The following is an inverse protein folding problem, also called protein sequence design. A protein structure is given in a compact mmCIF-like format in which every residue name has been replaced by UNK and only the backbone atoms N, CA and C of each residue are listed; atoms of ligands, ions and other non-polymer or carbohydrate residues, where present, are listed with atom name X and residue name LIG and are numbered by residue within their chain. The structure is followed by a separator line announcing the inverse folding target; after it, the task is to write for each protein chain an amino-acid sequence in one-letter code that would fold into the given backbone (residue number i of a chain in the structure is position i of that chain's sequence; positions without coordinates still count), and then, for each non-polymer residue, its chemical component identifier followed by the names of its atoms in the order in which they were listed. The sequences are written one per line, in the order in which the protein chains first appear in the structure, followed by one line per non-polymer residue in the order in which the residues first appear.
data_IF_646583451244
#
_entry.id   IF_646583451244
#
_cell.length_a   1.000
_cell.length_b   1.000
_cell.length_c   1.000
_cell.angle_alpha   90.00
_cell.angle_beta   90.00
_cell.angle_gamma   90.00
#
_symmetry.space_group_name_H-M   'P 1'
#
loop_
_entity.id
_entity.type
_entity.pdbx_description
1 polymer ?
#
# COMPACT_ATOMS: atom_id res chain seq x y z
N UNK A 1 -24.84 10.09 -32.75
CA UNK A 1 -25.13 8.99 -31.83
C UNK A 1 -23.72 8.50 -31.09
N UNK A 2 -23.84 9.22 -29.64
CA UNK A 2 -21.90 8.70 -29.41
C UNK A 2 -21.90 7.65 -28.55
N UNK A 3 -21.23 7.11 -28.84
CA UNK A 3 -20.46 5.13 -28.51
C UNK A 3 -20.01 5.54 -27.08
N UNK A 4 -20.86 5.02 -25.91
CA UNK A 4 -20.65 5.60 -24.21
C UNK A 4 -19.75 4.04 -24.41
N UNK A 5 -18.39 4.27 -23.25
CA UNK A 5 -17.43 3.19 -23.54
C UNK A 5 -18.12 2.48 -22.19
N UNK A 6 -17.25 1.22 -21.95
CA UNK A 6 -17.96 0.03 -20.57
C UNK A 6 -17.86 0.72 -19.42
N UNK A 7 -16.88 1.34 -18.71
CA UNK A 7 -16.70 1.99 -18.00
C UNK A 7 -17.32 3.01 -17.76
N UNK A 8 -17.94 3.94 -18.42
CA UNK A 8 -19.31 4.71 -18.30
C UNK A 8 -20.33 4.27 -18.20
N UNK A 9 -20.83 3.41 -18.61
CA UNK A 9 -21.76 2.16 -18.13
C UNK A 9 -22.18 1.68 -17.04
N UNK A 10 -20.97 1.64 -16.47
CA UNK A 10 -20.81 0.87 -14.91
C UNK A 10 -20.84 2.27 -13.52
N UNK A 11 -20.35 3.69 -13.97
CA UNK A 11 -20.25 4.83 -13.62
C UNK A 11 -21.76 5.11 -13.34
N UNK A 12 -22.59 5.19 -14.21
CA UNK A 12 -23.76 5.97 -14.67
C UNK A 12 -24.92 5.49 -13.80
N UNK A 13 -24.91 4.09 -13.11
CA UNK A 13 -25.64 3.23 -12.29
C UNK A 13 -25.38 4.03 -11.10
N UNK A 14 -24.42 3.55 -10.39
CA UNK A 14 -23.89 4.32 -9.36
C UNK A 14 -24.14 5.69 -8.75
N UNK A 15 -24.09 6.95 -9.58
CA UNK A 15 -24.46 8.45 -9.76
C UNK A 15 -26.23 8.27 -9.82
N UNK A 16 -26.75 7.39 -10.72
CA UNK A 16 -27.80 7.86 -10.80
C UNK A 16 -28.49 6.78 -9.26
N UNK A 17 -27.78 5.79 -9.16
CA UNK A 17 -28.50 5.05 -7.56
C UNK A 17 -28.04 5.86 -6.34
N UNK A 18 -27.58 6.60 -6.45
CA UNK A 18 -27.07 7.99 -5.44
C UNK A 18 -28.22 9.37 -5.81
N UNK A 19 -28.41 9.41 -7.02
CA UNK A 19 -29.25 11.12 -7.12
C UNK A 19 -30.78 10.23 -6.65
N UNK A 20 -31.37 8.98 -7.43
CA UNK A 20 -32.39 8.54 -6.89
C UNK A 20 -32.75 8.56 -5.38
N UNK A 21 -31.92 8.09 -4.59
CA UNK A 21 -31.93 8.00 -3.04
C UNK A 21 -32.12 9.46 -2.78
N UNK A 22 -30.96 10.82 -3.21
CA UNK A 22 -31.37 11.86 -2.38
C UNK A 22 -32.79 12.85 -2.75
N UNK A 23 -33.14 12.40 -3.88
CA UNK A 23 -34.37 12.78 -4.48
C UNK A 23 -35.60 12.44 -3.47
N UNK A 24 -35.90 10.88 -3.38
CA UNK A 24 -36.88 10.13 -2.37
C UNK A 24 -36.30 11.13 -0.94
N UNK A 25 -35.47 11.39 -0.65
CA UNK A 25 -34.87 11.60 0.89
C UNK A 25 -35.74 13.32 0.86
N UNK A 26 -34.97 13.95 -0.03
CA UNK A 26 -35.70 15.29 -0.12
C UNK A 26 -37.05 15.04 -0.15
N UNK A 27 -37.72 14.63 -0.73
CA UNK A 27 -39.54 14.52 -0.83
C UNK A 27 -40.04 13.81 0.61
N UNK A 28 -39.22 12.99 1.02
CA UNK A 28 -39.80 12.62 2.69
C UNK A 28 -39.36 13.67 3.83
N UNK A 29 -38.71 14.72 3.39
CA UNK A 29 -38.32 15.50 4.52
C UNK A 29 -39.21 16.75 4.31
N UNK A 30 -40.01 16.84 3.03
CA UNK A 30 -41.07 17.79 3.07
C UNK A 30 -42.41 17.45 3.49
N UNK A 31 -42.43 15.85 3.72
CA UNK A 31 -43.89 15.59 4.47
C UNK A 31 -43.36 15.70 5.97
N UNK A 32 -42.47 16.56 6.89
CA UNK A 32 -42.11 16.61 8.35
C UNK A 32 -42.68 17.93 8.61
N UNK A 33 -42.91 18.07 9.33
CA UNK A 33 -43.02 19.54 10.11
C UNK A 33 -41.59 20.26 10.53
N UNK A 34 -41.73 21.52 10.48
CA UNK A 34 -40.44 22.23 10.40
C UNK A 34 -39.56 21.27 11.33
N UNK A 35 -40.40 21.72 12.68
CA UNK A 35 -39.03 21.10 13.75
C UNK A 35 -38.58 19.79 13.30
N UNK A 36 -39.34 18.72 12.91
CA UNK A 36 -39.00 17.41 12.56
C UNK A 36 -37.64 17.55 11.49
N UNK A 37 -38.05 18.34 10.79
CA UNK A 37 -37.19 18.37 9.37
C UNK A 37 -35.89 19.25 9.97
N UNK A 38 -36.07 20.21 10.70
CA UNK A 38 -34.62 20.59 11.19
C UNK A 38 -34.02 19.42 11.97
N UNK A 39 -34.32 18.66 12.69
CA UNK A 39 -34.42 17.69 13.71
C UNK A 39 -33.40 16.81 12.42
N UNK A 40 -33.92 16.23 11.59
CA UNK A 40 -33.46 15.35 10.37
C UNK A 40 -32.14 15.72 9.63
N UNK A 41 -32.46 17.31 9.31
CA UNK A 41 -31.38 17.76 8.63
C UNK A 41 -29.77 17.97 9.60
N UNK A 42 -30.19 18.70 10.76
CA UNK A 42 -29.43 18.24 11.67
C UNK A 42 -28.71 16.97 12.41
N UNK A 43 -29.15 15.85 12.19
CA UNK A 43 -28.85 14.46 12.64
C UNK A 43 -28.40 14.14 10.91
N UNK A 44 -28.40 14.11 9.73
CA UNK A 44 -27.85 14.09 8.43
C UNK A 44 -26.34 14.83 8.39
N UNK A 45 -26.34 15.96 8.84
CA UNK A 45 -24.90 16.85 8.68
C UNK A 45 -24.24 16.42 9.90
N UNK A 46 -24.45 15.56 10.96
CA UNK A 46 -23.63 14.97 12.02
C UNK A 46 -23.29 13.29 11.88
N UNK A 47 -24.07 12.77 11.16
CA UNK A 47 -23.48 11.79 10.30
C UNK A 47 -22.63 12.16 9.54
N UNK A 48 -23.01 12.73 7.98
CA UNK A 48 -21.94 13.12 7.41
C UNK A 48 -20.48 13.46 7.96
N UNK A 49 -20.62 14.47 8.90
CA UNK A 49 -19.17 14.60 9.92
C UNK A 49 -18.53 13.57 10.12
N UNK A 50 -19.17 12.66 10.58
CA UNK A 50 -18.87 11.24 11.30
C UNK A 50 -17.95 10.62 10.67
N UNK A 51 -19.02 10.50 9.03
CA UNK A 51 -17.97 9.70 7.64
C UNK A 51 -17.13 10.28 6.94
N UNK A 52 -16.67 11.92 7.01
CA UNK A 52 -15.55 12.11 6.99
C UNK A 52 -14.68 12.35 8.11
N UNK A 53 -14.94 12.01 9.31
CA UNK A 53 -14.37 11.77 10.66
C UNK A 53 -13.74 10.11 10.19
N UNK A 54 -14.52 9.38 10.07
CA UNK A 54 -13.92 8.02 9.83
C UNK A 54 -13.04 7.37 8.42
N UNK A 55 -13.54 8.13 7.62
CA UNK A 55 -13.08 8.57 6.27
C UNK A 55 -11.10 8.83 6.69
N UNK A 56 -11.22 10.69 7.27
CA UNK A 56 -9.76 10.73 7.74
C UNK A 56 -9.05 9.54 8.42
N UNK A 57 -9.69 9.21 9.70
CA UNK A 57 -8.63 7.75 10.04
C UNK A 57 -8.52 6.74 9.64
N UNK A 58 -9.36 6.57 8.53
CA UNK A 58 -8.94 4.89 7.27
C UNK A 58 -7.94 5.15 6.30
N UNK A 59 -7.56 6.73 6.29
CA UNK A 59 -6.64 7.39 5.37
C UNK A 59 -5.55 7.60 6.29
N UNK A 60 -5.38 7.84 7.53
CA UNK A 60 -4.48 8.34 8.58
C UNK A 60 -3.22 6.83 8.70
N UNK A 61 -4.75 5.76 8.82
CA UNK A 61 -4.13 4.58 9.48
C UNK A 61 -3.52 3.53 8.39
N UNK A 62 -3.85 3.88 7.16
CA UNK A 62 -3.31 3.40 5.80
C UNK A 62 -1.68 3.88 5.31
N UNK A 63 -1.80 5.72 5.96
CA UNK A 63 -0.63 6.32 5.76
C UNK A 63 0.35 5.76 6.81
N UNK A 64 0.02 5.56 8.06
CA UNK A 64 0.86 4.71 8.97
C UNK A 64 1.36 3.42 8.29
N UNK A 65 0.89 2.72 8.02
CA UNK A 65 0.81 1.41 7.38
C UNK A 65 2.12 1.27 6.08
N UNK A 66 1.90 2.35 5.51
CA UNK A 66 2.66 2.45 4.54
C UNK A 66 3.94 3.73 4.70
N UNK A 67 4.06 3.66 5.72
CA UNK A 67 5.40 4.38 6.87
C UNK A 67 5.77 2.95 7.56
N UNK A 68 5.50 2.19 7.70
CA UNK A 68 5.49 0.81 8.28
C UNK A 68 5.39 0.96 9.96
N UNK A 69 4.66 2.06 10.39
CA UNK A 69 3.87 2.40 12.01
C UNK A 69 2.95 1.41 12.10
N UNK A 70 2.46 1.31 13.15
CA UNK A 70 0.94 0.64 13.97
C UNK A 70 -0.18 1.89 13.75
N UNK A 71 -1.38 1.08 13.56
CA UNK A 71 -1.92 2.83 13.80
C UNK A 71 -2.74 2.96 15.41
N UNK A 72 -2.49 1.80 16.00
CA UNK A 72 -2.76 1.65 17.23
C UNK A 72 -1.87 2.44 18.49
N UNK A 73 0.00 1.92 18.08
CA UNK A 73 0.62 2.55 19.28
C UNK A 73 1.42 3.01 18.73
N UNK A 74 1.83 3.25 16.89
CA UNK A 74 2.28 4.08 16.53
C UNK A 74 3.88 3.69 16.82
N UNK A 75 4.44 2.44 16.83
CA UNK A 75 5.56 2.07 17.03
C UNK A 75 5.90 1.08 15.69
N UNK A 76 6.63 0.43 15.51
CA UNK A 76 7.56 -0.10 13.41
C UNK A 76 6.64 -1.16 13.83
N UNK A 77 6.30 -1.38 12.96
CA UNK A 77 5.75 -2.75 12.45
C UNK A 77 6.40 -3.43 11.53
N UNK A 78 6.60 -4.84 11.59
CA UNK A 78 7.24 -5.72 10.27
C UNK A 78 5.95 -6.39 9.65
N UNK A 79 7.15 -5.99 8.61
CA UNK A 79 6.00 -6.82 7.11
C UNK A 79 6.36 -8.30 6.98
N UNK A 80 5.26 -8.94 6.47
CA UNK A 80 5.35 -10.62 5.93
C UNK A 80 4.69 -10.61 5.22
N UNK A 81 4.85 -11.60 4.42
CA UNK A 81 4.05 -12.02 2.89
C UNK A 81 2.74 -11.87 2.59
N UNK A 82 1.87 -11.71 3.67
CA UNK A 82 0.72 -11.92 3.72
C UNK A 82 -0.13 -11.31 5.24
N UNK A 83 0.96 -10.91 6.16
CA UNK A 83 0.72 -10.47 7.31
C UNK A 83 1.66 -9.20 7.62
N UNK A 84 1.42 -8.06 8.59
CA UNK A 84 1.80 -7.02 9.23
C UNK A 84 1.78 -6.76 10.79
N UNK A 85 2.75 -7.23 11.67
CA UNK A 85 2.54 -7.32 12.80
C UNK A 85 3.09 -5.82 13.43
N UNK A 86 2.78 -5.68 14.59
CA UNK A 86 3.23 -4.70 15.31
C UNK A 86 4.24 -5.71 16.58
N UNK A 87 5.10 -5.33 16.71
CA UNK A 87 5.95 -6.29 18.00
C UNK A 87 5.50 -5.37 19.31
N UNK A 88 5.14 -4.53 19.61
CA UNK A 88 5.13 -3.76 20.60
C UNK A 88 3.34 -4.03 21.11
N UNK A 89 2.76 -3.89 20.76
CA UNK A 89 0.89 -4.29 20.73
C UNK A 89 0.89 -5.82 20.19
N UNK A 90 0.82 -6.55 19.39
CA UNK A 90 0.86 -7.00 18.76
C UNK A 90 -0.74 -7.27 17.65
N UNK A 91 -0.99 -5.45 17.84
CA UNK A 91 -1.64 -5.70 16.57
C UNK A 91 -1.43 -6.21 15.06
N UNK A 92 -1.92 -7.18 13.92
CA UNK A 92 -1.84 -7.47 13.28
C UNK A 92 -3.04 -7.11 11.81
N UNK A 93 -2.52 -7.03 10.72
CA UNK A 93 -3.40 -7.03 9.88
C UNK A 93 -3.02 -8.36 8.45
N UNK A 94 -3.70 -8.58 8.47
CA UNK A 94 -3.93 -10.22 7.60
C UNK A 94 -4.50 -9.77 6.15
N UNK A 95 -3.96 -10.12 5.33
CA UNK A 95 -4.07 -9.90 3.66
C UNK A 95 -4.18 -11.82 3.13
N UNK A 96 -6.14 -11.98 2.99
CA UNK A 96 -6.21 -13.26 2.76
C UNK A 96 -5.60 -13.45 1.11
N UNK A 97 -4.73 -14.47 1.03
CA UNK A 97 -4.30 -15.47 -0.04
C UNK A 97 -5.89 -15.90 -1.20
N UNK A 98 -5.24 -15.96 -2.39
CA UNK A 98 -6.77 -16.95 -3.33
C UNK A 98 -7.08 -18.43 -2.86
N UNK A 99 -5.67 -18.79 -2.57
CA UNK A 99 -6.33 -20.52 -2.20
C UNK A 99 -5.58 -21.03 -0.70
N UNK A 100 -5.88 -20.23 0.01
CA UNK A 100 -5.96 -20.25 1.88
C UNK A 100 -6.48 -21.26 2.09
N UNK A 101 -5.94 -21.82 3.05
CA UNK A 101 -6.98 -22.64 4.01
C UNK A 101 -7.15 -22.68 5.12
N UNK A 102 -7.26 -21.84 6.05
CA UNK A 102 -7.58 -21.95 7.80
C UNK A 102 -7.81 -22.75 8.46
N UNK A 103 -7.38 -23.53 9.61
CA UNK A 103 -7.69 -25.18 9.84
C UNK A 103 -7.95 -24.55 11.64
N UNK A 104 -9.09 -23.95 12.05
CA UNK A 104 -9.00 -23.71 13.84
C UNK A 104 -9.41 -25.03 14.16
N UNK A 105 -7.86 -25.30 15.04
CA UNK A 105 -8.24 -26.80 15.75
C UNK A 105 -8.75 -26.32 17.34
N UNK A 106 -10.22 -27.26 17.63
CA UNK A 106 -10.75 -27.01 18.95
C UNK A 106 -9.89 -28.19 19.26
N UNK A 107 -9.95 -27.73 21.15
CA UNK A 107 -9.32 -28.41 22.59
C UNK A 107 -10.04 -29.49 22.50
N UNK A 108 -11.16 -30.01 21.97
CA UNK A 108 -11.28 -31.26 22.00
C UNK A 108 -11.01 -31.77 20.43
N UNK A 109 -9.83 -31.55 20.32
CA UNK A 109 -9.45 -32.46 19.35
C UNK A 109 -9.96 -32.24 17.88
N UNK A 110 -11.40 -31.45 17.76
CA UNK A 110 -12.00 -31.35 16.28
C UNK A 110 -11.33 -30.04 15.76
N UNK A 111 -11.39 -30.14 14.65
CA UNK A 111 -11.12 -29.34 13.50
C UNK A 111 -12.02 -28.64 12.58
N UNK A 112 -12.00 -27.29 12.20
CA UNK A 112 -13.16 -26.30 11.41
C UNK A 112 -12.19 -25.75 10.06
N UNK A 113 -12.50 -26.17 9.61
CA UNK A 113 -12.04 -25.31 7.85
C UNK A 113 -12.40 -24.61 7.20
N UNK A 114 -11.76 -23.24 7.21
CA UNK A 114 -12.52 -22.04 6.31
C UNK A 114 -11.68 -21.57 5.47
N UNK A 115 -11.91 -20.76 4.72
CA UNK A 115 -10.85 -19.63 4.01
C UNK A 115 -10.54 -18.60 4.48
N UNK A 116 -11.24 -17.85 5.22
CA UNK A 116 -10.52 -16.91 6.18
C UNK A 116 -11.29 -16.76 7.57
N UNK A 117 -10.73 -16.32 8.30
CA UNK A 117 -10.80 -15.78 10.32
C UNK A 117 -10.60 -14.52 10.61
N UNK A 118 -11.69 -14.49 11.01
CA UNK A 118 -11.60 -12.81 11.63
C UNK A 118 -11.44 -12.87 13.33
N UNK A 119 -10.43 -12.21 13.88
CA UNK A 119 -10.17 -12.30 15.54
C UNK A 119 -11.55 -11.10 15.88
N UNK A 120 -12.29 -11.34 17.22
CA UNK A 120 -12.45 -10.25 17.74
C UNK A 120 -11.90 -10.90 18.98
N UNK A 121 -11.61 -9.71 20.19
CA UNK A 121 -11.23 -10.21 21.28
C UNK A 121 -11.63 -11.44 22.13
N UNK A 122 -12.86 -11.88 21.82
CA UNK A 122 -14.26 -13.00 22.84
C UNK A 122 -13.99 -14.45 21.55
N UNK A 123 -14.21 -14.26 20.27
CA UNK A 123 -14.75 -15.46 19.44
C UNK A 123 -14.04 -15.16 17.76
N UNK A 124 -13.56 -15.76 17.06
CA UNK A 124 -13.72 -16.07 15.88
C UNK A 124 -14.26 -16.56 14.83
N UNK A 125 -14.44 -15.70 14.18
CA UNK A 125 -15.49 -15.98 13.01
C UNK A 125 -14.92 -16.90 11.83
N UNK A 126 -15.58 -17.65 11.41
CA UNK A 126 -14.62 -18.94 10.46
C UNK A 126 -15.54 -18.23 9.36
N UNK A 127 -14.99 -18.14 7.80
CA UNK A 127 -15.52 -17.24 6.47
C UNK A 127 -15.22 -18.19 5.68
N UNK A 128 -16.42 -18.71 4.84
CA UNK A 128 -16.20 -19.25 3.64
C UNK A 128 -17.32 -18.99 2.53
N UNK A 129 -16.73 -18.79 1.22
CA UNK A 129 -17.26 -17.71 0.33
C UNK A 129 -18.04 -16.99 0.69
N UNK A 130 -17.63 -15.79 1.65
CA UNK A 130 -17.85 -14.52 1.97
C UNK A 130 -19.33 -14.70 3.21
N UNK A 131 -19.53 -16.16 3.55
CA UNK A 131 -20.69 -16.18 4.66
C UNK A 131 -19.75 -17.09 5.76
N UNK A 132 -19.97 -16.01 7.36
CA UNK A 132 -19.86 -16.58 8.08
C UNK A 132 -20.62 -17.88 8.29
N UNK A 133 -19.58 -19.12 8.37
CA UNK A 133 -19.66 -20.55 8.78
C UNK A 133 -20.22 -20.87 10.05
N UNK A 134 -18.95 -20.38 11.15
CA UNK A 134 -19.15 -20.65 12.45
C UNK A 134 -18.43 -19.13 13.08
N UNK A 135 -19.24 -19.14 14.63
CA UNK A 135 -18.86 -18.29 15.53
C UNK A 135 -18.15 -19.48 16.66
N UNK A 136 -16.70 -19.20 17.09
CA UNK A 136 -15.96 -19.70 17.97
C UNK A 136 -15.79 -19.39 19.05
N UNK A 137 -16.15 -19.36 19.83
CA UNK A 137 -15.29 -18.80 21.45
C UNK A 137 -14.07 -19.44 21.23
N UNK A 138 -13.27 -18.18 21.88
CA UNK A 138 -12.01 -18.08 22.02
C UNK A 138 -11.58 -19.47 22.97
N UNK A 139 -12.18 -19.85 23.99
CA UNK A 139 -11.68 -20.55 25.39
C UNK A 139 -11.63 -22.21 24.85
N UNK A 140 -12.69 -22.37 23.77
CA UNK A 140 -12.70 -22.95 23.21
C UNK A 140 -11.51 -24.03 22.10
N UNK A 141 -10.84 -22.93 21.15
CA UNK A 141 -9.71 -22.87 20.72
C UNK A 141 -8.41 -23.29 20.96
N UNK A 142 -7.87 -24.07 20.86
CA UNK A 142 -6.61 -24.70 20.60
C UNK A 142 -5.58 -23.80 20.22
N UNK A 143 -5.31 -23.96 18.98
CA UNK A 143 -4.50 -22.68 17.73
C UNK A 143 -5.27 -22.43 16.31
N UNK A 144 -4.97 -22.07 15.98
CA UNK A 144 -5.22 -21.70 14.54
C UNK A 144 -3.91 -21.93 13.29
N UNK A 145 -4.26 -22.46 12.57
CA UNK A 145 -3.15 -22.89 11.77
C UNK A 145 -3.31 -22.42 9.86
N UNK A 146 -2.58 -21.72 9.23
CA UNK A 146 -2.94 -21.22 8.43
C UNK A 146 -1.42 -21.88 6.68
N UNK A 147 -2.66 -22.90 6.37
CA UNK A 147 -2.19 -23.31 5.41
C UNK A 147 -2.55 -22.27 4.12
N UNK A 148 -1.10 -22.34 3.64
CA UNK A 148 -0.43 -21.72 2.48
C UNK A 148 -0.51 -22.42 1.15
N UNK A 149 -1.13 -21.92 0.21
CA UNK A 149 -0.87 -22.82 -0.37
C UNK A 149 0.78 -22.35 -1.40
N UNK A 150 1.51 -22.96 -2.05
CA UNK A 150 2.80 -23.05 -2.19
C UNK A 150 2.70 -21.71 -3.22
N UNK A 151 1.53 -22.24 -4.14
CA UNK A 151 1.14 -21.36 -5.39
C UNK A 151 1.18 -20.05 -4.68
N UNK A 152 0.28 -19.88 -3.83
CA UNK A 152 -0.08 -18.43 -3.76
C UNK A 152 1.48 -17.52 -2.89
N UNK A 153 1.88 -18.56 -2.64
CA UNK A 153 3.29 -17.83 -1.69
C UNK A 153 4.33 -17.40 -2.88
N UNK A 154 4.46 -18.58 -3.96
CA UNK A 154 5.47 -17.96 -5.21
C UNK A 154 4.49 -16.88 -5.73
N UNK A 155 3.58 -16.40 -5.98
CA UNK A 155 3.09 -15.55 -6.90
C UNK A 155 2.82 -14.09 -5.79
N UNK A 156 3.08 -14.18 -4.44
CA UNK A 156 3.27 -12.83 -3.73
C UNK A 156 4.41 -12.63 -3.79
N UNK A 157 5.74 -13.74 -3.88
CA UNK A 157 6.94 -13.59 -3.73
C UNK A 157 7.64 -12.68 -5.25
N UNK A 158 6.90 -13.15 -6.04
CA UNK A 158 6.78 -12.64 -7.76
C UNK A 158 6.18 -11.00 -8.11
N UNK A 159 5.33 -10.74 -7.12
CA UNK A 159 4.52 -9.45 -6.81
C UNK A 159 5.66 -8.95 -6.53
N UNK A 160 5.77 -9.00 -4.99
CA UNK A 160 6.90 -8.30 -4.48
C UNK A 160 7.82 -7.61 -4.78
N UNK A 161 8.94 -8.46 -5.45
CA UNK A 161 10.28 -8.58 -6.50
C UNK A 161 9.76 -7.93 -7.56
N UNK A 162 8.45 -7.59 -8.25
CA UNK A 162 8.36 -7.01 -9.44
C UNK A 162 7.77 -5.44 -8.93
N UNK A 163 7.50 -5.15 -7.70
CA UNK A 163 6.99 -4.26 -7.06
C UNK A 163 8.24 -3.46 -6.61
N UNK A 164 9.45 -4.25 -5.95
CA UNK A 164 10.58 -3.88 -5.52
C UNK A 164 11.31 -3.27 -6.89
N UNK A 165 11.29 -3.87 -8.11
CA UNK A 165 11.82 -3.92 -9.21
C UNK A 165 11.76 -2.10 -9.52
N UNK A 166 12.97 -1.68 -10.05
CA UNK A 166 13.21 -0.50 -10.45
C UNK A 166 13.11 -0.40 -12.25
N UNK A 167 12.53 0.63 -12.72
CA UNK A 167 12.82 0.62 -14.38
C UNK A 167 13.86 1.20 -14.39
N UNK A 168 14.60 1.08 -15.55
CA UNK A 168 15.81 1.33 -16.27
C UNK A 168 15.13 2.67 -17.17
N UNK A 169 16.22 3.80 -16.35
CA UNK A 169 16.04 5.10 -16.80
C UNK A 169 15.93 5.57 -18.23
N UNK A 170 16.98 4.65 -18.93
CA UNK A 170 17.29 4.79 -20.29
C UNK A 170 16.20 3.55 -21.17
N UNK A 171 16.31 2.40 -20.95
CA UNK A 171 15.39 1.68 -21.63
C UNK A 171 14.14 1.02 -21.21
N UNK A 172 13.75 1.35 -20.24
CA UNK A 172 12.61 1.39 -19.50
C UNK A 172 12.40 -0.50 -18.99
N UNK A 173 13.14 -1.19 -19.45
CA UNK A 173 12.96 -2.80 -18.55
C UNK A 173 13.06 -2.38 -17.00
N UNK A 174 12.31 -3.57 -16.58
CA UNK A 174 12.69 -4.10 -15.15
C UNK A 174 13.98 -4.26 -14.77
N UNK A 175 14.58 -3.63 -13.69
CA UNK A 175 15.66 -3.61 -12.76
C UNK A 175 15.47 -3.99 -11.40
N UNK A 176 16.56 -5.44 -11.51
CA UNK A 176 16.02 -5.90 -9.50
C UNK A 176 16.79 -4.67 -8.91
N UNK A 177 16.70 -4.37 -8.05
CA UNK A 177 17.44 -3.01 -7.14
C UNK A 177 18.75 -3.58 -6.71
N UNK A 178 18.98 -5.12 -6.57
CA UNK A 178 19.73 -6.05 -5.70
C UNK A 178 20.78 -6.56 -7.29
N UNK A 179 21.13 -6.40 -7.89
CA UNK A 179 21.79 -7.06 -9.30
C UNK A 179 23.08 -6.37 -9.29
N UNK A 180 24.20 -6.65 -9.25
CA UNK A 180 25.78 -6.14 -9.44
C UNK A 180 26.08 -5.27 -10.79
N UNK A 181 25.13 -5.80 -11.32
CA UNK A 181 25.00 -5.14 -13.20
C UNK A 181 24.38 -3.71 -13.02
N UNK A 182 23.29 -3.16 -12.09
CA UNK A 182 22.83 -2.46 -11.91
C UNK A 182 23.29 -1.03 -11.32
N UNK A 183 23.59 0.20 -11.75
CA UNK A 183 23.97 1.18 -12.28
C UNK A 183 23.02 2.48 -11.57
N UNK A 184 23.31 3.25 -10.97
CA UNK A 184 22.37 4.17 -10.02
C UNK A 184 23.58 5.72 -11.18
N UNK A 185 23.06 6.59 -11.31
CA UNK A 185 23.55 7.98 -11.80
C UNK A 185 22.63 9.07 -11.18
N UNK A 186 23.62 10.17 -10.80
CA UNK A 186 23.08 11.09 -10.42
C UNK A 186 23.20 11.94 -11.45
N UNK A 187 22.56 13.03 -12.14
CA UNK A 187 22.50 14.09 -13.54
C UNK A 187 21.55 14.98 -12.84
N UNK A 188 22.63 16.17 -13.19
CA UNK A 188 22.44 17.45 -12.44
C UNK A 188 21.42 18.51 -13.86
N UNK A 189 19.99 18.59 -14.19
CA UNK A 189 18.74 18.93 -14.89
C UNK A 189 18.64 20.41 -14.11
N UNK A 190 18.83 21.37 -14.70
CA UNK A 190 19.01 22.99 -14.18
C UNK A 190 19.54 23.00 -12.79
N UNK A 191 18.35 23.24 -11.91
CA UNK A 191 18.51 23.58 -10.44
C UNK A 191 18.96 22.12 -9.50
N UNK A 192 18.28 21.21 -10.28
CA UNK A 192 17.98 20.20 -9.23
C UNK A 192 19.06 18.70 -9.66
N UNK A 193 19.41 18.09 -9.00
CA UNK A 193 19.94 17.08 -8.56
C UNK A 193 19.03 15.15 -8.97
N UNK A 194 18.77 15.03 -9.89
CA UNK A 194 17.92 13.63 -9.96
C UNK A 194 18.73 12.05 -10.38
N UNK A 195 17.77 11.26 -9.56
CA UNK A 195 18.36 9.68 -9.53
C UNK A 195 18.20 9.00 -10.52
N UNK A 196 18.70 8.53 -11.79
CA UNK A 196 18.23 7.67 -12.33
C UNK A 196 18.76 5.98 -12.20
N UNK A 197 18.37 5.07 -12.45
CA UNK A 197 18.37 3.41 -12.41
C UNK A 197 18.96 2.89 -14.00
N UNK A 198 19.86 2.09 -14.05
CA UNK A 198 20.36 1.52 -15.35
C UNK A 198 20.31 -0.10 -14.66
N UNK A 199 19.66 -0.47 -15.75
CA UNK A 199 19.79 -2.10 -15.99
C UNK A 199 21.72 -2.88 -16.23
N UNK A 200 21.95 -1.73 -16.97
CA UNK A 200 23.49 -2.19 -17.07
C UNK A 200 24.64 -1.00 -17.50
N UNK A 201 26.11 -0.75 -17.50
CA UNK A 201 26.54 0.29 -18.00
C UNK A 201 26.23 0.16 -19.45
N UNK A 202 25.92 0.05 -20.19
CA UNK A 202 25.95 0.24 -21.73
C UNK A 202 24.71 1.37 -21.77
N UNK A 203 23.65 1.00 -20.84
CA UNK A 203 22.26 2.19 -20.83
C UNK A 203 22.61 3.28 -19.58
N UNK A 204 23.58 3.08 -19.04
CA UNK A 204 24.31 4.32 -18.07
C UNK A 204 24.85 5.10 -19.30
N UNK A 205 25.66 4.22 -19.86
CA UNK A 205 26.92 5.11 -21.02
C UNK A 205 25.85 5.90 -21.66
N UNK A 206 24.92 5.13 -22.45
CA UNK A 206 24.04 5.95 -23.44
C UNK A 206 23.42 6.88 -23.26
N UNK A 207 23.34 7.11 -22.14
CA UNK A 207 22.49 8.39 -21.27
C UNK A 207 22.87 9.10 -20.44
N UNK A 208 24.64 8.76 -20.28
CA UNK A 208 25.51 9.88 -19.93
C UNK A 208 26.14 10.46 -21.46
N UNK A 209 25.96 9.71 -22.81
CA UNK A 209 26.36 10.77 -23.92
C UNK A 209 25.30 11.30 -24.32
N UNK A 210 23.97 11.21 -24.22
CA UNK A 210 23.13 12.22 -24.62
C UNK A 210 22.73 13.46 -23.60
N UNK A 211 22.85 12.99 -22.56
CA UNK A 211 22.90 14.08 -21.21
C UNK A 211 24.05 14.19 -20.46
N UNK A 212 24.91 15.42 -20.42
CA UNK A 212 25.73 15.45 -20.11
C UNK A 212 25.16 15.49 -18.26
N UNK A 213 25.52 14.09 -17.39
CA UNK A 213 25.68 14.71 -15.88
C UNK A 213 26.04 15.55 -15.67
N UNK A 214 26.87 16.06 -15.71
CA UNK A 214 27.89 17.15 -15.10
C UNK A 214 28.03 18.18 -16.19
N UNK A 215 28.07 19.59 -15.33
CA UNK A 215 28.80 20.67 -15.97
C UNK A 215 29.89 21.00 -16.33
N UNK A 216 30.76 20.14 -15.86
CA UNK A 216 32.11 20.38 -16.37
C UNK A 216 33.15 19.05 -16.63
N UNK A 217 33.83 18.94 -17.75
CA UNK A 217 34.79 17.82 -18.70
C UNK A 217 35.55 17.59 -17.06
N UNK A 218 35.94 17.89 -16.34
CA UNK A 218 36.78 17.32 -15.38
C UNK A 218 36.16 17.04 -13.94
N UNK A 219 34.73 17.46 -13.71
CA UNK A 219 33.91 16.98 -12.47
C UNK A 219 33.56 15.43 -12.75
N UNK A 220 34.15 14.72 -14.13
CA UNK A 220 34.07 13.41 -13.97
C UNK A 220 35.08 12.43 -13.22
N UNK A 221 35.85 13.11 -12.62
CA UNK A 221 37.15 12.37 -12.17
C UNK A 221 37.62 13.34 -10.71
N UNK A 222 36.65 14.38 -10.14
CA UNK A 222 36.82 14.58 -8.85
C UNK A 222 35.32 14.40 -7.73
N UNK A 223 35.57 14.41 -6.72
CA UNK A 223 34.20 14.56 -5.82
C UNK A 223 33.48 15.68 -5.86
N UNK A 224 32.71 16.09 -6.12
CA UNK A 224 31.51 17.06 -6.80
C UNK A 224 31.57 18.20 -5.59
N UNK A 225 31.68 17.38 -4.16
CA UNK A 225 31.53 18.36 -3.05
C UNK A 225 32.88 19.18 -2.55
N UNK A 226 33.62 18.85 -3.43
CA UNK A 226 35.04 19.53 -3.38
C UNK A 226 35.60 20.12 -4.98
N UNK A 227 34.57 20.06 -5.22
CA UNK A 227 34.87 20.92 -6.96
C UNK A 227 35.01 22.40 -6.96
N UNK A 228 35.63 22.99 -6.88
CA UNK A 228 35.45 24.66 -6.73
C UNK A 228 35.38 25.27 -8.52
N UNK A 229 35.21 24.52 -9.10
CA UNK A 229 35.21 24.79 -10.48
C UNK A 229 33.71 25.22 -11.38
N UNK A 230 32.55 24.07 -10.45
CA UNK A 230 31.34 24.23 -10.79
C UNK A 230 30.76 24.66 -9.44
N UNK A 231 29.83 25.66 -10.09
CA UNK A 231 28.84 26.47 -8.92
C UNK A 231 27.87 25.99 -8.08
N UNK A 232 27.64 24.43 -8.78
CA UNK A 232 26.78 24.09 -7.71
C UNK A 232 27.93 22.52 -7.56
N UNK A 233 27.75 22.29 -6.13
CA UNK A 233 28.35 21.23 -5.24
C UNK A 233 27.23 20.02 -4.41
N UNK A 234 27.73 18.80 -5.02
CA UNK A 234 26.62 17.93 -4.62
C UNK A 234 27.34 17.02 -4.19
N UNK A 235 26.73 16.06 -2.69
CA UNK A 235 27.22 15.16 -2.59
C UNK A 235 27.36 13.74 -3.06
N UNK A 236 28.45 13.21 -3.61
CA UNK A 236 28.34 11.94 -3.99
C UNK A 236 29.02 11.20 -3.47
N UNK A 237 28.66 11.36 -2.25
CA UNK A 237 29.18 10.16 -0.75
C UNK A 237 28.03 9.64 -0.63
N UNK A 238 27.02 9.51 -0.92
CA UNK A 238 25.51 9.31 -0.31
C UNK A 238 25.14 7.53 -0.81
N UNK A 239 27.01 7.21 -1.93
CA UNK A 239 26.57 6.00 -1.92
C UNK A 239 26.66 4.45 -0.89
N UNK A 240 27.61 4.96 0.55
CA UNK A 240 27.68 3.90 1.27
C UNK A 240 26.66 4.05 2.34
N UNK A 241 26.43 5.83 2.72
CA UNK A 241 25.42 5.84 4.05
C UNK A 241 24.00 5.58 3.69
N UNK A 242 23.48 5.37 2.51
CA UNK A 242 22.11 5.31 2.03
C UNK A 242 21.72 3.56 2.13
N UNK A 243 22.57 2.87 1.13
CA UNK A 243 22.77 1.41 1.76
C UNK A 243 22.96 1.04 3.09
N UNK A 244 23.29 1.34 4.23
CA UNK A 244 23.24 1.10 5.12
C UNK A 244 22.07 1.91 6.32
N UNK A 245 21.28 3.01 5.73
CA UNK A 245 20.19 3.96 6.24
C UNK A 245 18.70 3.06 5.82
N UNK A 246 19.08 2.22 4.52
CA UNK A 246 17.66 1.72 3.91
C UNK A 246 17.80 -0.13 4.01
N UNK A 247 19.20 -0.53 4.61
CA UNK A 247 19.32 -2.09 5.28
C UNK A 247 19.29 -2.39 6.55
N UNK A 248 20.15 -1.75 6.99
CA UNK A 248 19.90 -1.47 8.67
C UNK A 248 18.55 -0.87 9.10
N UNK A 249 17.27 -1.87 8.87
CA UNK A 249 16.00 -1.35 9.75
C UNK A 249 14.55 -2.44 9.80
#
# INVERSE_FOLDING_TARGET
MLKITKKQRERWPRELILSEKSEELEEHLTLLNAEDRAAVERVSREVDSKIVEAARESVKELKMLEEGRCPVCSQKTRRFLFSTICEHCGWSGYSRPLHAKVVIHLRDGSALICEDVYHTPDELMCVTQDVVRYRVPRNVVAYVEFDHAEEDIRQRREQLAREEQGQCSWCMKPVARTNEETRVTFAAFGIYQERFLFCSIHCQTAFQKQYPTRIHRDCYHRDCSKCEECQKRFDDTSYETFLEEEFVH
#
